data_IF_143583205945
#
_entry.id   IF_143583205945
#
_cell.length_a   1.000
_cell.length_b   1.000
_cell.length_c   1.000
_cell.angle_alpha   90.00
_cell.angle_beta   90.00
_cell.angle_gamma   90.00
#
_symmetry.space_group_name_H-M   'P 1'
#
loop_
_entity.id
_entity.type
_entity.pdbx_description
1 polymer ?
#
# COMPACT_ATOMS: atom_id res chain seq x y z
N UNK A 1 -4.29 19.00 -20.68
CA UNK A 1 -4.10 19.08 -20.02
C UNK A 1 -2.49 18.16 -19.05
N UNK A 2 -1.96 18.62 -18.38
CA UNK A 2 -0.42 18.41 -18.16
C UNK A 2 -0.98 17.32 -17.04
N UNK A 3 -0.26 15.98 -17.14
CA UNK A 3 -0.15 15.16 -16.29
C UNK A 3 1.18 15.14 -15.20
N UNK A 4 1.13 15.17 -13.78
CA UNK A 4 2.11 15.49 -12.91
C UNK A 4 2.08 14.65 -12.08
N UNK A 5 3.46 13.97 -11.03
CA UNK A 5 3.67 13.02 -10.20
C UNK A 5 5.00 13.48 -9.19
N UNK A 6 5.17 12.78 -8.11
CA UNK A 6 5.93 12.88 -7.40
C UNK A 6 6.59 11.37 -6.78
N UNK A 7 7.69 11.06 -6.73
CA UNK A 7 8.10 10.30 -5.59
C UNK A 7 9.06 10.75 -4.84
N UNK A 8 8.89 10.22 -3.28
CA UNK A 8 8.96 10.73 -2.06
C UNK A 8 9.90 9.51 -1.39
N UNK A 9 10.94 10.22 -0.75
CA UNK A 9 11.76 8.29 -0.10
C UNK A 9 11.76 8.67 1.75
N UNK A 10 11.66 7.93 2.42
CA UNK A 10 11.42 8.55 3.82
C UNK A 10 12.09 8.13 4.81
N UNK A 11 12.32 8.87 5.62
CA UNK A 11 13.82 8.77 6.94
C UNK A 11 12.81 8.52 8.28
N UNK A 12 13.92 8.24 8.64
CA UNK A 12 13.76 7.68 10.16
C UNK A 12 13.26 8.00 10.98
N UNK A 13 12.52 8.47 11.96
CA UNK A 13 11.96 8.70 13.62
C UNK A 13 11.35 7.96 14.59
N UNK A 14 11.46 8.27 15.51
CA UNK A 14 11.20 7.47 16.51
C UNK A 14 9.82 7.40 17.08
N UNK A 15 9.29 6.52 17.46
CA UNK A 15 7.31 6.20 17.92
C UNK A 15 6.89 6.32 19.45
N UNK A 16 5.80 6.79 19.29
CA UNK A 16 4.65 6.19 20.54
C UNK A 16 3.51 5.69 20.32
N UNK A 17 2.45 5.06 21.07
CA UNK A 17 1.71 4.31 21.49
C UNK A 17 0.35 4.36 20.50
N UNK A 18 -0.93 4.28 20.68
CA UNK A 18 -1.94 3.11 20.86
C UNK A 18 -3.15 3.65 20.60
N UNK A 19 -4.02 2.41 20.16
CA UNK A 19 -5.45 1.80 20.63
C UNK A 19 -5.89 1.51 19.39
N UNK A 20 -6.69 0.37 20.08
CA UNK A 20 -7.65 -0.79 19.51
C UNK A 20 -8.83 -0.35 18.71
N UNK A 21 -9.34 -1.43 17.62
CA UNK A 21 -10.56 -1.37 17.29
C UNK A 21 -10.74 -2.72 16.00
N UNK A 22 -11.59 -3.22 15.84
CA UNK A 22 -11.94 -4.63 14.80
C UNK A 22 -11.61 -4.24 13.11
N UNK A 23 -11.68 -5.16 12.94
CA UNK A 23 -11.46 -4.68 11.06
C UNK A 23 -12.63 -6.06 10.41
N UNK A 24 -13.50 -5.00 9.89
CA UNK A 24 -14.36 -5.34 8.63
C UNK A 24 -14.31 -5.17 7.36
N UNK A 25 -14.02 -5.50 6.42
CA UNK A 25 -14.89 -5.94 5.24
C UNK A 25 -15.43 -7.92 4.69
N UNK A 26 -14.41 -8.35 5.22
CA UNK A 26 -14.60 -10.01 5.00
C UNK A 26 -15.70 -10.22 5.33
N UNK A 27 -15.89 -9.82 6.55
CA UNK A 27 -17.19 -9.98 7.91
C UNK A 27 -18.91 -10.04 7.14
N UNK A 28 -19.06 -9.32 5.83
CA UNK A 28 -20.17 -8.41 5.59
C UNK A 28 -21.07 -10.07 5.17
N UNK A 29 -19.73 -10.82 4.36
CA UNK A 29 -20.35 -12.05 4.09
C UNK A 29 -20.70 -13.04 5.06
N UNK A 30 -20.41 -13.08 6.29
CA UNK A 30 -20.37 -14.34 7.19
C UNK A 30 -21.71 -14.11 7.54
N UNK A 31 -22.86 -13.44 8.01
CA UNK A 31 -24.05 -13.91 8.01
C UNK A 31 -24.84 -14.37 6.63
N UNK A 32 -24.39 -13.75 5.56
CA UNK A 32 -24.98 -14.87 3.97
C UNK A 32 -24.40 -15.61 4.09
N UNK A 33 -22.50 -16.12 3.83
CA UNK A 33 -22.54 -17.60 3.85
C UNK A 33 -22.86 -18.40 4.87
N UNK A 34 -23.62 -18.13 6.04
CA UNK A 34 -24.01 -19.05 7.10
C UNK A 34 -25.34 -19.22 6.40
N UNK A 35 -26.12 -18.19 6.13
CA UNK A 35 -27.36 -18.47 5.77
C UNK A 35 -27.35 -19.53 4.53
N UNK A 36 -26.46 -19.58 3.69
CA UNK A 36 -26.36 -20.58 2.22
C UNK A 36 -25.18 -21.51 2.67
N UNK A 37 -25.63 -22.25 3.89
CA UNK A 37 -24.85 -22.87 4.37
C UNK A 37 -23.48 -23.47 3.99
N UNK A 38 -22.80 -22.22 4.22
CA UNK A 38 -21.22 -22.45 4.10
C UNK A 38 -20.61 -21.79 5.53
N UNK A 39 -21.08 -22.01 7.06
CA UNK A 39 -20.75 -21.76 8.14
C UNK A 39 -19.55 -22.21 8.21
N UNK A 40 -18.88 -23.81 7.45
CA UNK A 40 -17.49 -24.27 7.83
C UNK A 40 -16.32 -23.18 6.90
N UNK A 41 -16.95 -22.68 6.12
CA UNK A 41 -15.80 -22.11 5.19
C UNK A 41 -16.09 -20.28 5.70
N UNK A 42 -17.43 -20.00 6.24
CA UNK A 42 -17.45 -18.58 6.79
C UNK A 42 -16.40 -18.58 8.21
N UNK A 43 -16.15 -19.63 9.32
CA UNK A 43 -15.41 -20.10 9.82
C UNK A 43 -13.82 -20.04 9.67
N UNK A 44 -13.86 -20.46 8.79
CA UNK A 44 -12.21 -20.81 7.87
C UNK A 44 -11.55 -20.00 7.81
N UNK A 45 -12.57 -18.68 6.64
CA UNK A 45 -12.44 -17.43 6.51
C UNK A 45 -12.14 -16.46 8.10
N UNK A 46 -13.01 -16.68 8.75
CA UNK A 46 -12.76 -15.46 9.87
C UNK A 46 -11.07 -15.98 10.82
N UNK A 47 -11.48 -17.27 10.82
CA UNK A 47 -9.93 -17.80 11.66
C UNK A 47 -9.25 -17.73 10.83
N UNK A 48 -9.08 -17.29 9.64
CA UNK A 48 -7.82 -16.97 8.40
C UNK A 48 -7.59 -15.31 8.85
N UNK A 49 -8.71 -14.47 8.46
CA UNK A 49 -8.51 -12.94 9.26
C UNK A 49 -8.51 -12.72 10.30
N UNK A 50 -8.96 -13.36 11.29
CA UNK A 50 -8.26 -13.04 12.68
C UNK A 50 -6.58 -13.70 12.68
N UNK A 51 -6.42 -14.64 11.81
CA UNK A 51 -4.59 -14.84 12.31
C UNK A 51 -3.93 -13.97 11.62
N UNK A 52 -4.54 -13.04 10.63
CA UNK A 52 -4.10 -11.96 9.96
C UNK A 52 -3.85 -10.56 10.76
N UNK A 53 -4.71 -10.63 11.62
CA UNK A 53 -4.65 -9.80 12.55
C UNK A 53 -3.51 -9.90 14.03
N UNK A 54 -3.02 -8.91 14.87
CA UNK A 54 -1.98 -9.44 16.01
C UNK A 54 -3.33 -9.06 17.03
N UNK A 55 -3.47 -10.25 17.77
CA UNK A 55 -4.15 -10.53 18.93
C UNK A 55 -3.83 -9.29 20.03
N UNK A 56 -3.08 -8.63 20.07
CA UNK A 56 -2.53 -7.81 20.93
C UNK A 56 -2.03 -6.51 20.94
N UNK A 57 -2.42 -5.98 19.52
CA UNK A 57 -2.22 -4.93 19.03
C UNK A 57 -3.21 -4.22 18.02
N UNK A 58 -3.55 -5.35 17.47
CA UNK A 58 -5.11 -5.21 16.39
C UNK A 58 -4.37 -4.90 14.63
N UNK A 59 -3.38 -4.64 14.64
CA UNK A 59 -2.53 -4.56 13.69
C UNK A 59 -2.25 -5.79 12.64
N UNK A 60 -1.85 -5.44 11.33
CA UNK A 60 -1.99 -6.50 10.26
C UNK A 60 -0.55 -7.42 10.43
N UNK A 61 -0.43 -8.63 9.79
CA UNK A 61 0.23 -9.38 9.81
C UNK A 61 0.78 -9.72 8.24
N UNK A 62 1.39 -8.79 7.83
CA UNK A 62 1.48 -9.66 6.19
C UNK A 62 2.06 -11.04 5.78
N UNK A 63 2.76 -11.91 6.51
CA UNK A 63 3.92 -12.65 6.54
C UNK A 63 2.11 -13.63 7.11
N UNK A 64 1.11 -13.51 7.56
CA UNK A 64 0.12 -14.47 7.41
C UNK A 64 -1.14 -14.15 6.19
N UNK A 65 -0.93 -12.66 5.94
CA UNK A 65 -1.88 -12.24 4.68
C UNK A 65 -1.16 -13.22 3.44
N UNK A 66 0.25 -12.75 2.98
CA UNK A 66 0.66 -13.80 1.95
C UNK A 66 1.52 -14.76 1.96
N UNK A 67 1.36 -15.38 3.40
CA UNK A 67 2.57 -17.12 3.57
C UNK A 67 3.90 -16.11 3.95
N UNK A 68 4.12 -16.90 4.57
CA UNK A 68 5.54 -17.12 4.95
C UNK A 68 6.24 -17.34 3.85
N UNK A 69 7.87 -17.19 3.98
CA UNK A 69 8.86 -17.39 2.74
C UNK A 69 8.56 -18.53 2.23
N UNK A 70 8.46 -18.86 0.83
CA UNK A 70 8.73 -20.19 0.23
C UNK A 70 9.74 -20.43 0.68
N UNK A 71 9.96 -21.88 1.21
CA UNK A 71 10.88 -22.47 1.76
C UNK A 71 11.43 -23.03 -0.09
N UNK A 72 12.57 -22.39 -0.60
CA UNK A 72 13.45 -22.69 -1.71
C UNK A 72 13.27 -24.43 -1.55
N UNK A 73 12.58 -25.29 -2.40
CA UNK A 73 13.19 -26.56 -2.75
C UNK A 73 14.26 -26.87 -3.31
N UNK A 74 15.58 -27.21 -2.39
CA UNK A 74 16.13 -27.64 -2.42
C UNK A 74 16.37 -29.60 -2.65
N UNK A 75 15.69 -29.51 -3.68
CA UNK A 75 15.83 -30.76 -4.31
C UNK A 75 17.52 -31.81 -4.10
N UNK A 76 17.37 -32.80 -3.16
CA UNK A 76 18.82 -33.58 -3.47
C UNK A 76 18.71 -34.74 -2.11
N UNK A 77 17.36 -35.35 -2.39
CA UNK A 77 17.71 -36.79 -1.58
C UNK A 77 18.60 -37.61 -1.89
N UNK A 78 19.33 -37.96 -0.90
CA UNK A 78 20.17 -39.21 -0.52
C UNK A 78 20.56 -39.85 0.72
N UNK A 79 19.67 -40.78 0.31
CA UNK A 79 19.92 -41.72 1.70
C UNK A 79 21.01 -42.16 2.61
N UNK A 80 20.88 -42.40 4.00
CA UNK A 80 22.44 -42.71 4.61
C UNK A 80 22.29 -42.35 5.84
N UNK A 81 22.06 -43.48 6.74
CA UNK A 81 22.18 -43.77 8.21
C UNK A 81 23.34 -43.29 9.14
N UNK A 82 22.49 -43.08 10.38
CA UNK A 82 22.99 -42.90 11.44
C UNK A 82 24.77 -42.63 11.54
N UNK A 83 24.65 -41.01 12.69
CA UNK A 83 25.95 -41.80 13.95
C UNK A 83 25.51 -39.93 14.10
N UNK A 84 25.31 -40.63 15.91
CA UNK A 84 24.97 -39.59 16.88
C UNK A 84 26.57 -38.95 17.31
N UNK A 85 26.68 -37.25 17.01
CA UNK A 85 27.89 -36.98 17.36
C UNK A 85 27.51 -35.00 17.69
N UNK A 86 27.51 -34.82 18.69
CA UNK A 86 28.00 -33.40 19.30
C UNK A 86 28.46 -32.57 18.56
N UNK A 87 28.09 -31.43 18.04
CA UNK A 87 28.57 -30.05 18.35
C UNK A 87 28.27 -28.79 18.48
N UNK A 88 28.65 -28.10 18.90
CA UNK A 88 28.24 -26.54 19.55
C UNK A 88 27.80 -25.46 17.56
N UNK A 89 27.32 -24.73 18.14
CA UNK A 89 27.67 -23.25 17.42
C UNK A 89 27.74 -23.40 15.42
N UNK A 90 26.43 -22.46 15.18
CA UNK A 90 26.20 -22.08 13.97
C UNK A 90 24.49 -21.38 13.79
N UNK A 91 24.27 -20.34 14.18
CA UNK A 91 23.15 -19.85 14.26
C UNK A 91 23.03 -19.19 13.03
N UNK A 92 23.06 -19.98 11.89
CA UNK A 92 22.90 -19.63 10.62
C UNK A 92 21.45 -19.46 10.41
N UNK A 93 20.89 -18.57 11.00
CA UNK A 93 19.25 -18.04 11.11
C UNK A 93 19.37 -17.75 9.14
N UNK A 94 18.98 -18.11 8.28
CA UNK A 94 18.80 -17.88 6.93
C UNK A 94 17.08 -17.33 7.44
N UNK A 95 16.92 -15.69 7.49
CA UNK A 95 15.86 -14.83 7.29
C UNK A 95 15.21 -15.32 6.01
N UNK A 96 14.76 -15.93 5.56
CA UNK A 96 14.21 -15.99 4.04
C UNK A 96 13.33 -15.00 4.05
N UNK A 97 13.99 -13.88 3.04
CA UNK A 97 13.40 -12.47 3.29
C UNK A 97 11.77 -12.68 2.40
N UNK A 98 11.26 -11.55 3.28
CA UNK A 98 9.17 -11.37 2.80
C UNK A 98 9.58 -10.90 1.39
N UNK A 99 8.74 -10.86 0.28
CA UNK A 99 8.57 -10.39 -0.38
C UNK A 99 8.08 -8.45 -0.32
N UNK A 100 8.39 -7.42 -0.69
CA UNK A 100 8.47 -6.21 -0.40
C UNK A 100 6.80 -5.70 -0.47
N UNK A 101 6.78 -5.45 0.84
CA UNK A 101 4.73 -5.06 0.69
C UNK A 101 4.49 -3.45 0.02
N UNK A 102 3.78 -3.71 -1.20
CA UNK A 102 3.84 -2.11 -1.94
C UNK A 102 1.70 -1.62 -1.78
N UNK A 103 1.64 -0.74 -1.29
CA UNK A 103 0.59 -0.06 -1.05
C UNK A 103 -0.42 0.74 -2.26
N UNK A 104 -1.41 0.70 -2.88
CA UNK A 104 -2.22 1.68 -3.53
C UNK A 104 -3.19 1.84 -2.08
N UNK A 105 -3.36 3.35 -1.95
CA UNK A 105 -4.37 4.11 -1.37
C UNK A 105 -5.08 4.66 -2.23
N UNK A 106 -6.81 4.39 -1.95
CA UNK A 106 -7.93 4.87 -2.99
C UNK A 106 -8.12 4.19 -3.78
N UNK A 107 -7.38 3.41 -4.08
CA UNK A 107 -7.85 2.31 -5.29
C UNK A 107 -8.59 2.29 -6.17
N UNK A 108 -9.84 2.84 -6.00
CA UNK A 108 -10.91 2.81 -6.79
C UNK A 108 -11.14 1.64 -7.56
N UNK A 109 -12.14 1.51 -9.23
CA UNK A 109 -12.23 0.04 -9.32
C UNK A 109 -10.99 -1.20 -9.58
N UNK A 110 -9.64 -0.73 -8.85
CA UNK A 110 -8.55 -1.55 -8.96
C UNK A 110 -8.01 -1.98 -10.53
N UNK A 111 -8.14 -1.00 -11.49
CA UNK A 111 -7.77 -1.13 -12.94
C UNK A 111 -6.15 -0.97 -12.69
N UNK A 112 -5.73 -0.08 -11.86
CA UNK A 112 -4.50 0.14 -12.22
C UNK A 112 -3.51 -0.67 -11.15
N UNK A 113 -4.27 -0.95 -9.62
CA UNK A 113 -3.28 -1.85 -8.62
C UNK A 113 -3.14 -3.60 -9.25
N UNK A 114 -4.56 -3.95 -9.51
CA UNK A 114 -4.49 -5.11 -10.10
C UNK A 114 -3.10 -5.87 -11.55
N UNK A 115 -3.06 -4.34 -12.47
CA UNK A 115 -2.15 -5.07 -12.92
C UNK A 115 -0.78 -5.12 -12.87
N UNK A 116 -0.86 -3.71 -11.92
CA UNK A 116 0.38 -3.60 -11.82
C UNK A 116 0.94 -4.82 -10.81
N UNK A 117 -0.14 -5.47 -9.81
CA UNK A 117 0.20 -6.76 -8.91
C UNK A 117 0.86 -8.03 -9.78
N UNK A 118 -0.13 -7.95 -10.99
CA UNK A 118 0.32 -8.91 -12.07
C UNK A 118 1.27 -8.71 -12.72
N UNK A 119 2.04 -7.71 -13.01
CA UNK A 119 3.38 -7.55 -13.50
C UNK A 119 4.45 -7.73 -12.36
N UNK A 120 4.34 -7.64 -11.05
CA UNK A 120 5.26 -7.55 -9.90
C UNK A 120 4.94 -9.42 -9.41
N UNK A 121 4.33 -9.97 -9.82
CA UNK A 121 4.08 -11.35 -9.07
C UNK A 121 5.86 -12.14 -9.31
N UNK A 122 5.94 -12.58 -7.65
CA UNK A 122 6.89 -13.04 -7.24
C UNK A 122 8.06 -11.84 -6.77
N UNK A 123 7.84 -10.43 -6.84
CA UNK A 123 8.75 -9.57 -6.84
C UNK A 123 8.07 -8.78 -5.63
N UNK A 124 7.06 -8.67 -5.54
CA UNK A 124 5.91 -8.04 -4.36
C UNK A 124 5.15 -8.32 -3.90
N UNK A 125 4.65 -8.31 -2.72
CA UNK A 125 3.28 -8.44 -2.25
C UNK A 125 2.23 -6.80 -2.25
N UNK A 126 1.16 -6.86 -2.98
CA UNK A 126 0.54 -5.74 -3.15
C UNK A 126 -1.07 -5.65 -2.46
N UNK A 127 -1.08 -4.80 -1.80
CA UNK A 127 -2.27 -3.94 -1.12
C UNK A 127 -3.45 -3.35 -1.81
N UNK A 128 -4.47 -3.36 -2.26
CA UNK A 128 -5.28 -1.94 -2.40
C UNK A 128 -6.08 -1.72 -1.38
N UNK A 129 -6.36 -0.01 -1.22
CA UNK A 129 -7.31 0.40 0.11
C UNK A 129 -8.06 0.89 -0.47
N UNK A 130 -9.63 1.00 -0.55
CA UNK A 130 -10.46 1.48 -0.82
C UNK A 130 -11.50 1.52 -0.35
N UNK A 131 -11.93 2.85 -0.18
CA UNK A 131 -13.08 3.32 1.02
C UNK A 131 -14.90 2.86 0.40
N UNK A 132 -14.74 2.90 -0.67
CA UNK A 132 -16.47 2.06 -1.36
C UNK A 132 -16.26 1.06 -1.76
N UNK A 133 -17.27 0.29 -0.94
CA UNK A 133 -17.74 -1.34 -1.31
C UNK A 133 -17.57 -1.81 -2.53
N UNK A 134 -18.66 -1.37 -3.19
CA UNK A 134 -18.78 -1.36 -4.56
C UNK A 134 -17.83 -1.41 -5.30
N UNK A 135 -16.49 -1.18 -5.32
CA UNK A 135 -15.36 -0.33 -6.07
C UNK A 135 -14.39 -1.73 -5.00
N UNK A 136 -14.49 -2.36 -4.16
CA UNK A 136 -13.70 -3.13 -3.48
C UNK A 136 -14.36 -4.58 -4.00
N UNK A 137 -15.28 -4.35 -4.27
CA UNK A 137 -16.18 -5.87 -4.55
C UNK A 137 -15.68 -5.72 -6.42
N UNK A 138 -15.32 -4.83 -6.76
CA UNK A 138 -14.95 -4.72 -8.62
C UNK A 138 -13.40 -5.40 -8.25
N UNK A 139 -12.48 -4.44 -7.31
CA UNK A 139 -10.92 -4.92 -7.07
C UNK A 139 -11.05 -6.36 -7.13
N UNK A 140 -12.15 -7.24 -5.91
CA UNK A 140 -11.99 -8.45 -5.60
C UNK A 140 -12.07 -9.29 -6.95
N UNK A 141 -13.25 -8.62 -7.56
CA UNK A 141 -13.65 -10.00 -8.97
C UNK A 141 -12.85 -9.51 -9.75
N UNK A 142 -11.65 -8.73 -10.19
CA UNK A 142 -10.82 -8.57 -11.20
C UNK A 142 -9.86 -9.29 -10.63
N UNK A 143 -9.47 -9.48 -9.43
CA UNK A 143 -8.30 -10.17 -8.51
C UNK A 143 -8.37 -11.60 -9.09
N UNK A 144 -9.54 -11.50 -8.69
CA UNK A 144 -9.95 -13.32 -9.02
C UNK A 144 -9.94 -13.65 -9.75
N UNK A 145 -10.77 -13.49 -11.27
CA UNK A 145 -10.55 -13.66 -12.46
C UNK A 145 -9.60 -13.79 -12.94
N UNK A 146 -8.57 -12.85 -12.74
CA UNK A 146 -7.83 -12.62 -13.62
C UNK A 146 -6.22 -13.44 -12.40
N UNK A 147 -6.93 -14.67 -11.72
CA UNK A 147 -5.88 -15.05 -10.63
C UNK A 147 -4.95 -14.42 -10.27
N UNK A 148 -4.78 -13.26 -9.50
CA UNK A 148 -3.87 -12.68 -9.18
C UNK A 148 -3.50 -13.32 -7.51
N UNK A 149 -2.08 -13.83 -7.29
CA UNK A 149 -1.69 -14.37 -6.44
C UNK A 149 -1.37 -13.32 -5.52
N UNK A 150 -0.48 -12.20 -5.65
CA UNK A 150 -0.21 -11.93 -4.31
C UNK A 150 -0.60 -10.11 -4.32
N UNK A 151 -1.75 -10.20 -4.40
CA UNK A 151 -2.22 -8.79 -4.62
C UNK A 151 -3.78 -8.79 -3.06
N UNK A 152 -3.64 -8.47 -2.28
CA UNK A 152 -4.88 -8.20 -1.22
C UNK A 152 -5.86 -6.85 -1.38
N UNK A 153 -6.97 -7.21 -0.58
CA UNK A 153 -8.42 -5.91 -1.05
C UNK A 153 -8.36 -5.49 0.72
N UNK A 154 -8.43 -4.36 0.87
CA UNK A 154 -8.90 -3.66 2.23
C UNK A 154 -9.78 -3.05 2.16
N UNK A 155 -11.08 -2.65 2.74
CA UNK A 155 -12.35 -1.87 2.43
C UNK A 155 -12.17 -1.62 3.55
N UNK A 156 -12.14 -0.23 3.65
CA UNK A 156 -12.19 0.67 4.71
C UNK A 156 -11.33 2.09 4.49
N UNK A 157 -11.93 3.23 5.69
CA UNK A 157 -11.20 4.48 5.74
C UNK A 157 -9.42 4.61 5.53
N UNK A 158 -8.96 4.98 4.57
CA UNK A 158 -7.42 4.55 4.27
C UNK A 158 -6.57 5.19 5.68
N UNK A 159 -7.01 6.60 6.06
CA UNK A 159 -6.79 6.60 7.27
C UNK A 159 -6.50 6.30 8.71
N UNK A 160 -7.45 5.33 8.89
CA UNK A 160 -7.75 4.42 10.16
C UNK A 160 -6.86 2.98 9.47
N UNK A 161 -6.56 2.67 8.76
CA UNK A 161 -5.82 1.13 8.08
C UNK A 161 -4.56 1.69 8.33
N UNK A 162 -4.05 2.85 7.85
CA UNK A 162 -2.84 3.62 7.63
C UNK A 162 -2.39 4.00 9.11
N UNK A 163 -3.07 4.30 9.81
CA UNK A 163 -2.99 4.77 11.19
C UNK A 163 -2.91 4.11 12.60
N UNK A 164 -3.64 3.22 12.13
CA UNK A 164 -4.15 2.05 13.15
C UNK A 164 -3.59 0.89 13.37
N UNK A 165 -3.98 0.16 11.85
CA UNK A 165 -3.43 -1.11 11.46
C UNK A 165 -2.59 -1.58 10.75
N UNK A 166 -1.78 -0.68 9.99
CA UNK A 166 -0.06 -0.95 9.90
C UNK A 166 0.48 -1.18 10.49
N UNK A 167 1.45 -1.94 10.53
CA UNK A 167 2.90 -1.82 11.02
C UNK A 167 3.45 -0.98 10.77
N UNK A 168 4.71 -0.35 11.56
CA UNK A 168 5.50 0.67 11.42
C UNK A 168 6.56 -0.19 10.50
N UNK A 169 7.38 0.32 9.68
CA UNK A 169 8.27 0.21 8.57
C UNK A 169 8.30 -1.04 7.64
N UNK A 170 6.90 -1.31 7.33
CA UNK A 170 6.35 -2.38 6.96
C UNK A 170 5.89 -2.47 5.50
N UNK A 171 6.11 -1.13 4.54
CA UNK A 171 5.53 -0.83 3.48
C UNK A 171 6.77 -0.38 2.68
N UNK A 172 7.01 -1.06 1.47
CA UNK A 172 8.02 -0.37 0.83
C UNK A 172 7.47 0.73 -0.20
N UNK A 173 6.69 0.84 -0.84
CA UNK A 173 5.84 2.03 -1.50
C UNK A 173 4.77 1.80 -1.63
N UNK A 174 4.56 3.31 -1.08
CA UNK A 174 2.74 3.32 -1.28
C UNK A 174 2.63 4.24 -2.89
N UNK A 175 1.10 4.44 -3.24
CA UNK A 175 0.94 4.57 -4.37
C UNK A 175 -0.35 5.47 -3.93
N UNK A 176 -0.55 6.90 -4.41
CA UNK A 176 -1.90 7.97 -4.70
C UNK A 176 -2.36 7.96 -6.19
N UNK A 177 -3.28 7.48 -6.78
CA UNK A 177 -3.45 7.84 -8.14
C UNK A 177 -4.35 8.15 -7.81
N UNK A 178 -4.60 9.60 -9.25
CA UNK A 178 -5.91 10.72 -9.12
C UNK A 178 -6.58 10.85 -7.85
N UNK A 179 -5.83 10.96 -6.90
CA UNK A 179 -6.66 11.93 -5.34
C UNK A 179 -8.00 12.59 -5.99
N UNK A 180 -8.62 12.74 -5.72
CA UNK A 180 -9.84 13.33 -5.73
C UNK A 180 -9.20 14.90 -4.75
N UNK A 181 -9.11 15.69 -5.51
CA UNK A 181 -9.18 17.07 -5.27
C UNK A 181 -9.95 17.52 -4.09
N UNK A 182 -9.08 18.87 -3.23
CA UNK A 182 -10.31 19.22 -1.89
C UNK A 182 -11.18 19.55 -2.46
N UNK A 183 -12.57 19.85 -1.09
CA UNK A 183 -13.76 20.28 -1.75
C UNK A 183 -14.06 21.48 -1.78
N UNK A 184 -13.14 22.34 -1.25
CA UNK A 184 -13.09 23.96 -1.58
C UNK A 184 -12.86 24.14 -3.00
N UNK A 185 -12.97 23.17 -4.07
CA UNK A 185 -12.42 23.63 -5.28
C UNK A 185 -13.64 23.68 -6.16
N UNK A 186 -15.08 23.12 -5.69
CA UNK A 186 -16.34 23.82 -6.46
C UNK A 186 -16.86 25.44 -6.41
N UNK A 187 -15.91 26.04 -5.47
CA UNK A 187 -16.48 27.80 -5.60
C UNK A 187 -16.82 27.31 -3.95
N UNK A 188 -17.05 26.73 -3.16
CA UNK A 188 -17.46 26.75 -1.49
C UNK A 188 -16.04 27.14 -0.66
N UNK A 189 -16.00 27.97 -0.41
CA UNK A 189 -14.09 29.08 0.21
C UNK A 189 -14.39 28.55 1.59
N UNK A 190 -15.24 27.73 2.25
CA UNK A 190 -15.88 27.22 3.39
C UNK A 190 -15.80 25.80 3.51
N UNK A 191 -15.45 24.81 2.77
CA UNK A 191 -15.82 23.19 2.61
C UNK A 191 -14.53 22.44 3.29
N UNK A 192 -14.57 23.09 4.99
CA UNK A 192 -13.34 22.25 5.86
C UNK A 192 -12.50 21.58 5.07
N UNK A 193 -10.85 21.85 5.00
CA UNK A 193 -10.22 20.36 4.58
C UNK A 193 -9.84 19.24 5.61
N UNK A 194 -11.11 19.46 6.22
CA UNK A 194 -11.55 18.48 7.63
C UNK A 194 -11.30 16.72 7.03
N UNK A 195 -12.34 17.60 6.19
CA UNK A 195 -12.54 15.77 5.18
C UNK A 195 -11.69 15.34 4.26
N UNK A 196 -10.22 16.00 3.80
CA UNK A 196 -9.44 15.57 3.09
C UNK A 196 -8.31 14.24 3.32
N UNK A 197 -8.56 13.32 3.06
CA UNK A 197 -7.55 12.20 3.23
C UNK A 197 -5.90 12.46 2.97
N UNK A 198 -5.74 13.82 2.50
CA UNK A 198 -4.64 13.64 2.24
C UNK A 198 -3.42 14.66 2.42
N UNK A 199 -4.20 14.79 4.08
CA UNK A 199 -3.71 16.11 5.44
C UNK A 199 -2.44 15.54 5.94
N UNK A 200 -1.70 16.94 6.35
CA UNK A 200 -0.64 16.39 6.87
C UNK A 200 -0.38 14.80 7.87
N UNK A 201 -1.74 14.75 8.89
CA UNK A 201 -1.79 13.90 9.52
C UNK A 201 -1.74 12.67 9.47
N UNK A 202 -2.39 12.18 8.29
CA UNK A 202 -2.27 10.79 7.32
C UNK A 202 -0.73 11.20 6.26
N UNK A 203 -0.24 12.06 6.09
CA UNK A 203 1.14 11.85 5.40
C UNK A 203 2.31 11.17 6.55
N UNK A 204 1.87 11.79 7.97
CA UNK A 204 2.55 11.47 9.04
C UNK A 204 2.45 10.15 9.25
N UNK A 205 1.52 9.58 9.41
CA UNK A 205 0.75 8.12 9.39
C UNK A 205 1.78 7.17 8.43
N UNK A 206 1.70 7.40 7.10
CA UNK A 206 1.70 7.05 6.38
C UNK A 206 4.08 6.78 6.29
N UNK A 207 4.45 7.72 6.15
CA UNK A 207 5.71 7.82 6.79
C UNK A 207 5.97 6.79 7.89
N UNK A 208 5.35 6.56 9.03
CA UNK A 208 5.46 6.07 9.99
C UNK A 208 5.65 4.10 9.52
N UNK A 209 4.83 4.29 8.06
CA UNK A 209 4.55 2.52 7.61
C UNK A 209 5.34 2.17 6.97
N UNK A 210 5.78 3.66 6.32
CA UNK A 210 7.50 3.11 5.18
C UNK A 210 8.15 2.41 5.88
N UNK A 211 9.13 1.54 5.14
CA UNK A 211 10.16 1.20 5.17
C UNK A 211 11.01 2.20 5.33
N UNK A 212 12.43 2.22 6.26
CA UNK A 212 13.52 3.54 5.78
C UNK A 212 13.92 3.07 4.24
N UNK A 213 14.17 4.01 3.79
CA UNK A 213 14.20 4.51 2.13
C UNK A 213 12.93 3.41 1.16
N UNK A 214 11.54 3.31 2.23
CA UNK A 214 10.80 3.58 1.46
C UNK A 214 9.98 4.80 0.40
N UNK A 215 9.05 4.64 -0.89
CA UNK A 215 8.82 5.25 -1.33
C UNK A 215 7.43 5.81 -1.20
N UNK A 216 7.04 7.45 -1.71
CA UNK A 216 5.40 7.31 -1.94
C UNK A 216 5.18 8.16 -3.11
N UNK A 217 4.70 7.71 -4.13
CA UNK A 217 4.13 7.70 -5.14
C UNK A 217 3.09 8.71 -5.85
N UNK A 218 3.06 9.85 -5.77
CA UNK A 218 1.88 10.97 -5.88
C UNK A 218 1.52 11.06 -7.82
N UNK A 219 0.38 10.73 -8.07
CA UNK A 219 0.52 11.00 -9.76
C UNK A 219 -0.78 11.43 -9.97
N UNK A 220 -1.66 12.53 -10.39
CA UNK A 220 -2.59 13.09 -11.17
C UNK A 220 -2.26 14.07 -11.92
N UNK A 221 -3.40 13.91 -12.89
CA UNK A 221 -3.69 15.21 -13.64
C UNK A 221 -4.30 16.30 -13.71
N UNK A 222 -4.29 16.75 -12.12
CA UNK A 222 -4.59 18.12 -11.59
C UNK A 222 -3.16 19.05 -11.14
N UNK A 223 -2.48 20.07 -11.78
CA UNK A 223 -1.43 20.45 -11.32
C UNK A 223 -1.39 21.01 -10.51
N UNK A 224 -2.60 21.73 -10.14
CA UNK A 224 -2.69 22.46 -9.07
C UNK A 224 -2.73 21.90 -7.57
N UNK A 225 -3.44 20.49 -7.89
CA UNK A 225 -3.92 19.66 -6.10
C UNK A 225 -2.11 19.06 -6.06
N UNK A 226 -1.31 18.72 -7.37
CA UNK A 226 -0.16 18.20 -6.76
C UNK A 226 0.78 19.58 -6.45
N UNK A 227 0.66 20.76 -6.74
CA UNK A 227 1.17 21.82 -6.04
C UNK A 227 1.34 21.88 -4.66
N UNK A 228 -0.34 21.89 -4.29
CA UNK A 228 -0.69 21.51 -2.83
C UNK A 228 -0.46 20.92 -2.08
N UNK A 229 -0.18 19.29 -2.75
CA UNK A 229 0.43 18.34 -1.98
C UNK A 229 1.43 18.21 -1.99
N UNK A 230 2.61 18.77 -3.20
CA UNK A 230 3.82 19.17 -2.91
C UNK A 230 4.06 20.12 -1.67
N UNK A 231 3.83 21.53 -1.26
CA UNK A 231 3.85 21.93 -0.36
C UNK A 231 3.03 21.73 0.67
N UNK A 232 2.52 20.91 0.58
CA UNK A 232 1.90 19.95 2.18
C UNK A 232 3.28 19.15 2.98
N UNK A 233 3.68 18.62 1.68
CA UNK A 233 4.93 17.54 2.24
C UNK A 233 6.13 18.52 2.65
N UNK A 234 6.30 19.62 1.97
CA UNK A 234 7.75 20.33 2.41
C UNK A 234 7.39 20.69 3.44
N UNK A 235 6.67 20.69 4.49
CA UNK A 235 5.89 21.02 5.70
C UNK A 235 6.46 20.03 6.75
N UNK A 236 6.38 18.89 6.30
CA UNK A 236 6.46 17.94 7.15
C UNK A 236 7.97 17.77 7.87
N UNK A 237 8.29 17.71 9.11
CA UNK A 237 9.10 17.42 9.67
C UNK A 237 8.97 16.88 11.26
N UNK A 238 9.80 15.92 11.51
CA UNK A 238 9.94 15.29 12.50
C UNK A 238 11.64 15.74 13.30
N UNK A 239 12.01 15.96 14.67
CA UNK A 239 12.99 16.09 14.85
C UNK A 239 13.84 17.36 14.07
N UNK A 240 13.13 18.07 13.32
CA UNK A 240 13.93 19.21 12.26
C UNK A 240 14.56 18.87 11.35
N UNK A 241 13.95 17.15 10.96
CA UNK A 241 14.29 17.13 9.78
C UNK A 241 12.95 16.51 9.04
N UNK A 242 13.28 16.57 7.60
CA UNK A 242 11.83 16.28 6.67
C UNK A 242 12.05 14.91 6.24
N UNK A 243 10.41 14.74 6.95
CA UNK A 243 9.92 13.46 6.69
C UNK A 243 9.92 12.90 5.23
N UNK A 244 10.02 13.33 4.23
CA UNK A 244 10.05 12.71 2.49
C UNK A 244 10.88 13.96 1.96
N UNK A 245 11.88 12.77 1.29
CA UNK A 245 12.70 13.47 0.16
C UNK A 245 12.85 13.11 -1.02
N UNK A 246 13.11 14.68 -1.69
CA UNK A 246 12.42 14.46 -3.68
C UNK A 246 13.38 13.40 -4.02
N UNK A 247 13.02 11.92 -4.57
CA UNK A 247 13.67 11.23 -5.36
C UNK A 247 14.30 11.97 -6.69
N UNK A 248 15.76 11.89 -7.18
CA UNK A 248 16.39 12.08 -8.55
C UNK A 248 16.06 11.50 -9.10
N UNK A 249 15.17 11.67 -10.15
CA UNK A 249 14.96 10.57 -11.62
C UNK A 249 15.53 11.02 -12.66
N UNK A 250 16.74 9.81 -13.19
CA UNK A 250 17.58 9.98 -13.87
C UNK A 250 17.17 10.19 -15.70
N UNK A 251 15.82 10.09 -15.83
CA UNK A 251 15.36 9.96 -16.84
C UNK A 251 14.46 10.91 -17.30
N UNK A 252 13.98 11.87 -16.27
CA UNK A 252 13.32 13.08 -16.05
C UNK A 252 14.07 14.34 -16.84
N UNK A 253 13.52 14.80 -17.23
CA UNK A 253 14.39 16.51 -17.90
C UNK A 253 13.18 17.34 -17.39
N UNK A 254 12.45 17.60 -17.05
CA UNK A 254 12.09 18.88 -16.57
C UNK A 254 11.21 18.24 -14.97
N UNK A 255 11.62 19.24 -14.31
CA UNK A 255 10.52 19.30 -13.12
C UNK A 255 10.11 20.93 -12.74
N UNK A 256 9.22 21.00 -11.84
CA UNK A 256 9.09 22.25 -10.69
C UNK A 256 9.30 21.99 -9.39
N UNK A 257 9.94 22.92 -9.11
CA UNK A 257 10.47 22.74 -7.64
C UNK A 257 9.51 23.97 -6.76
N UNK A 258 9.09 22.85 -5.32
CA UNK A 258 8.25 23.31 -5.14
C UNK A 258 8.97 22.73 -3.44
N UNK A 259 9.22 23.75 -2.74
CA UNK A 259 10.31 24.15 -1.35
C UNK A 259 11.20 22.88 -1.66
N UNK A 260 11.94 22.05 -0.95
CA UNK A 260 12.38 20.65 -1.19
C UNK A 260 11.95 19.59 -1.95
N UNK A 261 10.52 20.17 -2.82
CA UNK A 261 9.69 18.66 -3.14
C UNK A 261 9.93 18.83 -4.86
N UNK A 262 10.16 18.05 -5.75
CA UNK A 262 10.28 18.01 -6.91
C UNK A 262 9.05 17.46 -7.74
N UNK A 263 8.07 17.93 -8.12
CA UNK A 263 7.38 17.86 -9.14
C UNK A 263 7.41 17.67 -10.50
N UNK A 264 7.53 16.30 -10.86
CA UNK A 264 7.79 16.06 -12.48
C UNK A 264 6.80 15.97 -13.16
N UNK A 265 6.66 16.32 -14.70
CA UNK A 265 5.41 16.24 -15.88
C UNK A 265 5.93 14.91 -16.62
N UNK A 266 4.59 14.04 -16.97
CA UNK A 266 4.71 13.37 -17.49
C UNK A 266 4.19 12.24 -16.95
N UNK A 267 4.29 10.93 -16.95
CA UNK A 267 3.56 9.66 -16.77
C UNK A 267 5.04 8.89 -16.27
N UNK A 268 4.63 8.60 -14.73
CA UNK A 268 5.87 8.21 -14.07
C UNK A 268 5.77 6.62 -14.46
N UNK A 269 6.97 6.54 -14.70
CA UNK A 269 7.88 4.81 -15.21
C UNK A 269 8.07 4.01 -14.13
N UNK A 270 8.78 2.90 -14.43
CA UNK A 270 8.75 2.03 -13.68
C UNK A 270 10.14 2.38 -12.62
N UNK A 271 10.68 2.98 -12.27
CA UNK A 271 11.72 4.08 -11.64
C UNK A 271 10.89 4.52 -10.47
N UNK A 272 9.34 4.51 -10.54
CA UNK A 272 8.25 5.29 -9.64
C UNK A 272 7.49 4.43 -9.30
N UNK A 273 7.77 2.59 -9.56
CA UNK A 273 7.16 1.42 -9.47
C UNK A 273 5.87 1.60 -10.26
N UNK A 274 5.54 2.35 -11.09
CA UNK A 274 4.68 2.15 -12.38
C UNK A 274 5.08 0.74 -13.43
N UNK A 275 5.07 -0.56 -13.34
CA UNK A 275 5.52 -1.51 -13.57
C UNK A 275 4.55 -1.35 -15.06
N UNK A 276 3.54 -1.17 -15.09
CA UNK A 276 2.77 -0.96 -16.10
C UNK A 276 1.74 0.22 -16.70
N UNK A 277 2.18 0.12 -18.09
CA UNK A 277 1.25 1.89 -18.42
C UNK A 277 -0.53 1.57 -18.25
N UNK A 278 -1.00 1.59 -17.27
CA UNK A 278 -2.34 1.84 -17.55
C UNK A 278 -3.54 2.87 -17.10
N UNK A 279 -3.80 3.68 -18.02
CA UNK A 279 -4.39 4.42 -17.79
C UNK A 279 -6.30 4.50 -16.44
N UNK A 280 -6.42 5.46 -16.04
CA UNK A 280 -7.35 5.15 -14.76
C UNK A 280 -8.34 5.17 -15.38
N UNK A 281 -9.79 4.65 -14.63
CA UNK A 281 -10.98 4.54 -15.24
C UNK A 281 -11.19 6.43 -15.63
N UNK A 282 -10.52 7.19 -15.26
CA UNK A 282 -10.70 9.08 -15.10
C UNK A 282 -10.32 9.12 -16.40
N UNK A 283 -9.22 8.35 -16.66
CA UNK A 283 -8.67 8.85 -18.12
C UNK A 283 -9.28 9.02 -19.28
N UNK A 284 -10.06 7.34 -18.76
CA UNK A 284 -11.19 6.42 -20.15
C UNK A 284 -11.80 8.10 -20.59
N UNK A 285 -12.47 9.04 -19.39
CA UNK A 285 -13.61 9.62 -19.51
C UNK A 285 -13.42 11.03 -19.93
N UNK A 286 -12.09 11.16 -20.36
CA UNK A 286 -11.36 12.37 -21.45
C UNK A 286 -11.41 12.18 -22.82
N UNK A 287 -11.18 10.88 -23.16
CA UNK A 287 -10.42 10.83 -24.76
C UNK A 287 -11.45 11.11 -25.60
N UNK A 288 -12.46 11.48 -25.73
CA UNK A 288 -13.51 11.75 -26.42
C UNK A 288 -13.38 13.27 -26.73
#
# INVERSE_FOLDING_TARGET
MRRAWHVVESHAAAEGSSCCIKLIQLLHACPQAVRLGLASEAMKVHGRVTKAISKKKGRLRWGRIFGGPVKSDGGGGSSGSAAKGSKAGSDKSTVASRLPVKLEIASGTGDWVVEQALADVGAASWTAVELRHDRVYAIFSRMALQAVPNLCVLGRDAAAIVGERMQSKTVAHAFINFPEPPTGWQGVEDASNALHLLAPDFFTSLHRVLEPGGHLTIFSDNGRCCRVLAATLDQLLTGGALLFTSQTLAHVSSYEQIGSVRLYHGVPGPECGHLKRETSYFDRMWEY
#
